data_IF_099386430578
#
_entry.id   IF_099386430578
#
_cell.length_a   1.000
_cell.length_b   1.000
_cell.length_c   1.000
_cell.angle_alpha   90.00
_cell.angle_beta   90.00
_cell.angle_gamma   90.00
#
_symmetry.space_group_name_H-M   'P 1'
#
loop_
_entity.id
_entity.type
_entity.pdbx_description
1 polymer ?
#
# COMPACT_ATOMS: atom_id res chain seq x y z
N UNK A 1 -0.01 -9.72 7.29
CA UNK A 1 -0.83 -9.89 5.98
C UNK A 1 -1.03 -10.58 5.46
N UNK A 2 -1.57 -11.16 4.27
CA UNK A 2 -1.46 -12.01 3.06
C UNK A 2 -0.31 -11.28 2.13
N UNK A 3 0.21 -12.77 1.49
CA UNK A 3 1.08 -12.30 0.62
C UNK A 3 0.94 -11.07 -0.44
N UNK A 4 -0.51 -11.33 -0.87
CA UNK A 4 -0.87 -10.63 -2.22
C UNK A 4 -1.24 -9.09 -2.20
N UNK A 5 -1.64 -9.18 -0.23
CA UNK A 5 -1.68 -7.87 0.34
C UNK A 5 -0.64 -7.13 0.53
N UNK A 6 0.36 -7.83 0.75
CA UNK A 6 2.09 -7.34 1.18
C UNK A 6 2.17 -6.67 0.13
N UNK A 7 2.16 -7.60 -1.10
CA UNK A 7 2.88 -6.89 -2.44
C UNK A 7 2.16 -5.76 -3.15
N UNK A 8 0.79 -6.01 -3.33
CA UNK A 8 -0.16 -4.26 -3.28
C UNK A 8 0.22 -3.05 -2.22
N UNK A 9 0.34 -3.25 -0.70
CA UNK A 9 1.01 -2.43 -0.03
C UNK A 9 2.37 -2.13 -0.86
N UNK A 10 3.09 -2.81 -0.92
CA UNK A 10 4.66 -2.06 -1.30
C UNK A 10 4.49 -1.69 -2.36
N UNK A 11 3.75 -1.76 -3.95
CA UNK A 11 3.76 -1.13 -4.87
C UNK A 11 3.00 -0.06 -4.70
N UNK A 12 1.85 -0.20 -3.46
CA UNK A 12 1.41 1.08 -3.56
C UNK A 12 2.25 2.09 -2.52
N UNK A 13 3.18 1.43 -1.69
CA UNK A 13 4.23 2.60 -0.86
C UNK A 13 5.48 2.73 -1.91
N UNK A 14 5.14 2.38 -3.47
CA UNK A 14 6.10 3.17 -4.34
C UNK A 14 5.82 4.27 -5.01
N UNK A 15 4.41 4.22 -5.21
CA UNK A 15 3.48 5.18 -5.93
C UNK A 15 3.38 6.47 -5.13
N UNK A 16 3.30 6.40 -3.67
CA UNK A 16 3.26 7.43 -2.72
C UNK A 16 4.31 8.01 -2.44
N UNK A 17 5.49 7.27 -2.84
CA UNK A 17 7.05 7.34 -2.14
C UNK A 17 7.62 8.93 -3.38
N UNK A 18 7.17 8.61 -4.56
CA UNK A 18 6.95 9.45 -5.90
C UNK A 18 5.90 10.72 -5.49
N UNK A 19 5.21 11.32 -4.45
CA UNK A 19 4.32 11.81 -4.64
C UNK A 19 2.88 11.94 -5.56
N UNK A 20 2.99 10.98 -5.67
CA UNK A 20 2.04 10.61 -6.73
C UNK A 20 1.09 10.31 -5.94
N UNK A 21 -0.67 10.31 -6.68
CA UNK A 21 -1.82 10.21 -5.61
C UNK A 21 -2.14 8.70 -6.71
N UNK A 22 -2.73 8.06 -6.60
CA UNK A 22 -3.38 6.60 -6.87
C UNK A 22 -4.47 6.36 -6.56
N UNK A 23 -5.40 6.52 -8.02
CA UNK A 23 -7.15 6.03 -7.38
C UNK A 23 -7.34 4.96 -7.58
N UNK A 24 -8.08 4.53 -6.82
CA UNK A 24 -8.72 2.78 -7.09
C UNK A 24 -8.44 2.03 -8.27
N UNK A 25 -9.29 2.54 -9.40
CA UNK A 25 -9.21 2.05 -10.53
C UNK A 25 -7.60 1.85 -10.61
N UNK A 26 -6.86 3.02 -10.72
CA UNK A 26 -4.69 2.68 -11.02
C UNK A 26 -4.79 1.36 -9.94
N UNK A 27 -4.76 1.64 -9.02
CA UNK A 27 -4.31 0.99 -7.71
C UNK A 27 -5.06 -0.50 -7.72
N UNK A 28 -6.04 -0.99 -8.45
CA UNK A 28 -6.52 -2.51 -9.19
C UNK A 28 -5.75 -2.66 -10.78
N UNK A 29 -5.32 -1.78 -11.14
CA UNK A 29 -4.30 -1.96 -11.91
C UNK A 29 -2.96 -2.61 -11.78
N UNK A 30 -2.34 -1.67 -10.72
CA UNK A 30 -0.86 -1.60 -10.47
C UNK A 30 0.05 -3.31 -10.56
N UNK A 31 -0.75 -4.10 -10.52
CA UNK A 31 -0.04 -5.26 -11.41
C UNK A 31 -1.12 -6.50 -12.27
N UNK A 32 -0.45 -7.01 -12.81
CA UNK A 32 -1.42 -8.03 -13.67
C UNK A 32 -1.28 -9.54 -13.43
N UNK A 33 -0.45 -9.59 -12.05
CA UNK A 33 -0.28 -11.36 -11.63
C UNK A 33 -1.54 -11.57 -10.75
N UNK A 34 -2.93 -10.59 -10.53
CA UNK A 34 -4.09 -10.91 -10.43
C UNK A 34 -4.75 -10.28 -10.95
N UNK A 35 -5.82 -10.63 -11.12
CA UNK A 35 -7.25 -10.08 -11.54
C UNK A 35 -7.58 -8.64 -10.77
N UNK A 36 -8.23 -7.81 -11.57
CA UNK A 36 -9.08 -6.40 -10.78
C UNK A 36 -9.75 -6.45 -10.06
N UNK A 37 -10.89 -7.65 -9.60
CA UNK A 37 -11.98 -8.11 -9.28
C UNK A 37 -11.05 -8.46 -7.86
N UNK A 38 -9.88 -9.07 -8.33
CA UNK A 38 -8.86 -9.92 -6.72
C UNK A 38 -8.15 -8.80 -6.28
N UNK A 39 -7.48 -7.83 -6.80
CA UNK A 39 -6.87 -6.50 -5.81
C UNK A 39 -7.92 -5.68 -5.48
N UNK A 40 -9.65 -5.18 -6.11
CA UNK A 40 -10.10 -4.37 -5.58
C UNK A 40 -10.42 -5.34 -3.78
N UNK A 41 -10.97 -6.37 -4.22
CA UNK A 41 -11.19 -7.21 -2.83
C UNK A 41 -9.49 -6.94 -1.47
N UNK A 42 -8.81 -7.08 -2.66
CA UNK A 42 -7.36 -7.07 -1.54
C UNK A 42 -7.60 -5.51 -0.70
N UNK A 43 -7.65 -4.21 -1.70
CA UNK A 43 -7.97 -3.29 -0.95
C UNK A 43 -9.10 -2.95 0.08
N UNK A 44 -9.91 -3.87 -0.66
CA UNK A 44 -11.44 -3.62 0.36
C UNK A 44 -10.39 -4.46 1.94
N UNK A 45 -9.71 -5.35 1.69
CA UNK A 45 -8.82 -6.16 3.29
C UNK A 45 -8.30 -4.86 3.84
N UNK A 46 -7.39 -4.51 2.98
CA UNK A 46 -5.94 -3.38 3.63
C UNK A 46 -7.03 -2.33 4.33
N UNK A 47 -7.97 -2.05 3.82
CA UNK A 47 -8.90 -0.88 4.37
C UNK A 47 -9.53 -1.64 5.59
N UNK A 48 -10.29 -2.29 5.59
CA UNK A 48 -10.47 -3.21 6.59
C UNK A 48 -9.70 -3.26 8.01
N UNK A 49 -8.42 -3.68 7.65
CA UNK A 49 -7.17 -3.86 8.88
C UNK A 49 -6.61 -2.04 9.11
N UNK A 50 -7.01 -1.29 8.68
CA UNK A 50 -6.64 -0.14 8.85
C UNK A 50 -5.50 0.53 7.75
N UNK A 51 -4.79 -0.56 6.93
CA UNK A 51 -3.59 -0.47 6.50
C UNK A 51 -3.77 1.09 5.25
N UNK A 52 -4.97 0.92 4.70
CA UNK A 52 -5.27 2.28 3.49
C UNK A 52 -6.53 2.53 3.96
N UNK A 53 -6.35 4.09 3.65
CA UNK A 53 -7.85 5.02 3.45
C UNK A 53 -8.15 5.47 2.41
N UNK A 54 -9.44 5.96 1.79
CA UNK A 54 -9.66 6.66 0.87
C UNK A 54 -10.09 8.04 1.07
N UNK A 55 -9.45 9.01 0.41
CA UNK A 55 -9.05 10.28 0.23
C UNK A 55 -10.86 10.48 -1.16
N UNK A 56 -11.42 11.75 -0.80
CA UNK A 56 -11.70 11.79 -1.96
C UNK A 56 -11.41 12.78 -2.69
N UNK A 57 -11.50 13.00 -4.28
CA UNK A 57 -11.07 14.03 -5.18
C UNK A 57 -11.54 15.60 -4.65
N UNK A 58 -10.92 16.47 -4.24
CA UNK A 58 -11.12 17.83 -4.43
C UNK A 58 -12.42 18.41 -5.26
N UNK A 59 -12.40 17.88 -6.44
CA UNK A 59 -12.72 18.53 -7.94
C UNK A 59 -14.36 17.57 -8.07
N UNK A 60 -13.68 16.31 -8.14
CA UNK A 60 -14.61 15.08 -8.47
C UNK A 60 -15.01 14.01 -7.38
N UNK A 61 -15.64 14.06 -6.81
CA UNK A 61 -16.67 13.39 -5.90
C UNK A 61 -16.59 11.92 -6.08
N UNK A 62 -16.43 11.44 -7.33
CA UNK A 62 -16.95 10.15 -7.92
C UNK A 62 -15.08 9.10 -8.02
N UNK A 63 -13.82 10.14 -7.73
CA UNK A 63 -12.73 9.73 -7.81
C UNK A 63 -12.27 9.50 -6.08
N UNK A 64 -11.86 8.50 -6.07
CA UNK A 64 -11.27 7.93 -4.61
C UNK A 64 -9.96 7.75 -4.82
N UNK A 65 -8.84 7.70 -4.06
CA UNK A 65 -7.42 8.05 -4.04
C UNK A 65 -7.21 6.94 -2.95
N UNK A 66 -6.31 5.78 -3.12
CA UNK A 66 -5.82 5.13 -1.86
C UNK A 66 -4.74 5.99 -1.26
N UNK A 67 -4.52 6.54 -0.26
CA UNK A 67 -3.65 6.82 0.68
C UNK A 67 -3.22 6.07 1.89
N UNK A 68 -2.21 6.68 2.65
CA UNK A 68 -1.56 5.82 3.53
C UNK A 68 -1.90 6.04 4.59
N UNK A 69 -2.25 5.40 5.69
CA UNK A 69 -2.79 5.46 6.91
C UNK A 69 -1.06 5.36 7.99
N UNK A 70 -1.69 6.16 9.31
CA UNK A 70 -0.38 6.29 10.43
C UNK A 70 0.21 4.40 10.22
N UNK A 71 -0.53 3.58 10.37
CA UNK A 71 -0.36 1.95 10.65
C UNK A 71 0.57 1.99 9.37
N UNK A 72 0.42 2.26 8.47
CA UNK A 72 1.40 1.80 7.14
C UNK A 72 2.43 2.54 7.03
N UNK A 73 2.80 3.57 7.84
CA UNK A 73 3.73 4.21 7.63
C UNK A 73 5.02 3.77 8.98
N UNK A 74 3.99 3.35 9.93
CA UNK A 74 4.79 2.24 10.76
C UNK A 74 5.24 1.50 10.58
N UNK A 75 4.52 0.82 9.83
CA UNK A 75 4.66 -0.71 9.52
C UNK A 75 5.98 -0.67 8.12
N UNK A 76 5.99 0.26 7.50
CA UNK A 76 7.32 0.15 6.44
C UNK A 76 8.37 0.55 7.08
N UNK A 77 7.94 1.78 8.01
CA UNK A 77 9.69 2.22 8.92
C UNK A 77 10.41 0.63 9.69
N UNK A 78 8.92 -0.24 10.23
CA UNK A 78 9.08 -1.35 11.50
C UNK A 78 10.64 -2.39 10.10
N UNK A 79 9.89 -2.52 9.02
CA UNK A 79 10.22 -3.21 7.97
C UNK A 79 11.64 -2.84 7.33
N UNK A 80 11.62 -1.37 7.31
CA UNK A 80 13.36 -0.61 7.10
C UNK A 80 14.20 -1.50 8.28
N UNK A 81 13.85 -0.93 9.20
CA UNK A 81 14.84 -1.75 10.46
C UNK A 81 15.34 -3.02 10.43
N UNK A 82 13.87 -3.47 10.06
CA UNK A 82 14.28 -5.06 10.41
C UNK A 82 15.32 -5.62 9.23
N UNK A 83 14.77 -5.20 7.73
CA UNK A 83 16.13 -5.29 6.90
C UNK A 83 17.54 -4.89 7.79
N UNK A 84 17.45 -3.27 7.72
CA UNK A 84 19.25 -3.32 8.00
C UNK A 84 19.69 -3.34 9.13
N UNK A 85 18.69 -4.07 10.29
CA UNK A 85 19.83 -5.38 10.95
C UNK A 85 19.74 -6.32 10.41
N UNK A 86 19.07 -7.51 9.57
CA UNK A 86 19.82 -8.06 8.74
C UNK A 86 20.54 -7.99 8.27
N UNK A 87 21.12 -7.22 7.32
CA UNK A 87 22.00 -6.56 6.49
C UNK A 87 23.53 -6.09 7.25
N UNK A 88 23.10 -5.53 8.56
CA UNK A 88 24.99 -5.40 9.68
C UNK A 88 24.07 -6.38 10.55
N UNK A 89 24.55 -7.86 10.75
CA UNK A 89 24.76 -8.39 11.36
C UNK A 89 25.92 -8.10 12.66
N UNK A 90 25.55 -7.09 13.54
CA UNK A 90 26.56 -7.13 14.99
C UNK A 90 27.50 -8.42 14.83
N UNK A 91 28.95 -7.71 14.52
CA UNK A 91 30.06 -8.66 14.69
C UNK A 91 30.21 -8.42 16.31
N UNK A 92 30.33 -9.88 17.08
CA UNK A 92 30.16 -10.52 18.64
C UNK A 92 31.94 -10.40 18.64
#
# INVERSE_FOLDING_TARGET
>A
MDPVEERLLTMLAAVWHVEKKISVLQAMSLTDEISATTAHRRLKTLRKKGMIELDTDKTDSRIKYVVPTELTKHYFVTLGQALDKAQHPNPL
#
